data_IF_218318046882
#
_entry.id   IF_218318046882
#
_cell.length_a   1.000
_cell.length_b   1.000
_cell.length_c   1.000
_cell.angle_alpha   90.00
_cell.angle_beta   90.00
_cell.angle_gamma   90.00
#
_symmetry.space_group_name_H-M   'P 1'
#
loop_
_entity.id
_entity.type
_entity.pdbx_description
1 polymer ?
#
# COMPACT_ATOMS: atom_id res chain seq x y z
N UNK A 1 -41.89 20.87 -35.64
CA UNK A 1 -42.08 19.71 -36.33
C UNK A 1 -41.27 19.02 -35.32
N UNK A 2 -41.88 18.17 -34.09
CA UNK A 2 -40.96 17.20 -33.35
C UNK A 2 -40.21 15.89 -33.87
N UNK A 3 -39.26 15.51 -34.28
CA UNK A 3 -38.38 14.47 -34.29
C UNK A 3 -38.61 13.36 -33.65
N UNK A 4 -39.36 12.54 -33.67
CA UNK A 4 -39.03 11.64 -32.55
C UNK A 4 -38.07 10.50 -33.24
N UNK A 5 -37.12 10.13 -31.70
CA UNK A 5 -36.41 9.15 -31.65
C UNK A 5 -36.84 7.63 -32.54
N UNK A 6 -35.59 7.15 -33.28
CA UNK A 6 -35.96 5.82 -34.13
C UNK A 6 -35.50 4.77 -32.81
N UNK A 7 -36.34 3.73 -33.12
CA UNK A 7 -35.89 2.48 -32.07
C UNK A 7 -34.18 2.13 -32.85
N UNK A 8 -33.99 2.05 -34.10
CA UNK A 8 -32.80 1.68 -34.18
C UNK A 8 -31.92 2.71 -33.66
N UNK A 9 -31.30 3.79 -33.82
CA UNK A 9 -30.69 4.68 -32.92
C UNK A 9 -30.51 4.57 -31.33
N UNK A 10 -31.72 3.72 -30.49
CA UNK A 10 -31.72 3.73 -29.15
C UNK A 10 -30.70 2.42 -29.70
N UNK A 11 -31.07 1.61 -30.07
CA UNK A 11 -30.19 0.42 -30.02
C UNK A 11 -29.17 -0.06 -30.57
N UNK A 12 -28.33 1.17 -31.42
CA UNK A 12 -27.24 1.41 -32.01
C UNK A 12 -26.34 1.85 -30.86
N UNK A 13 -26.60 2.90 -29.53
CA UNK A 13 -26.64 3.77 -28.77
C UNK A 13 -26.05 2.74 -27.35
N UNK A 14 -27.40 1.97 -27.23
CA UNK A 14 -26.60 0.49 -26.37
C UNK A 14 -25.91 -0.53 -26.34
N UNK A 15 -25.74 -0.42 -27.81
CA UNK A 15 -24.86 -1.72 -28.19
C UNK A 15 -22.83 -0.83 -27.86
N UNK A 16 -22.92 0.40 -28.57
CA UNK A 16 -22.45 1.18 -28.42
C UNK A 16 -21.36 1.37 -26.92
N UNK A 17 -22.75 1.89 -25.76
CA UNK A 17 -22.13 1.93 -24.28
C UNK A 17 -21.74 0.29 -24.16
N UNK A 18 -22.37 -0.61 -24.39
CA UNK A 18 -22.15 -2.27 -23.85
C UNK A 18 -20.90 -2.50 -24.21
N UNK A 19 -20.14 -2.02 -25.41
CA UNK A 19 -18.89 -2.39 -25.98
C UNK A 19 -17.80 -1.48 -24.77
N UNK A 20 -17.92 -0.54 -24.74
CA UNK A 20 -17.45 0.50 -24.55
C UNK A 20 -17.02 -0.08 -22.58
N UNK A 21 -18.75 -0.45 -21.67
CA UNK A 21 -18.85 -1.17 -20.58
C UNK A 21 -17.79 -1.97 -20.49
N UNK A 22 -18.21 -2.81 -21.31
CA UNK A 22 -17.01 -4.58 -21.42
C UNK A 22 -15.20 -4.14 -21.00
N UNK A 23 -14.65 -2.79 -21.71
CA UNK A 23 -13.29 -2.57 -21.70
C UNK A 23 -13.10 -2.27 -20.29
N UNK A 24 -13.57 -1.32 -19.75
CA UNK A 24 -13.75 -0.51 -18.59
C UNK A 24 -13.44 -1.58 -17.18
N UNK A 25 -14.38 -2.68 -16.97
CA UNK A 25 -14.60 -3.63 -15.89
C UNK A 25 -12.95 -4.18 -15.83
N UNK A 26 -12.43 -4.61 -16.94
CA UNK A 26 -10.98 -5.44 -16.76
C UNK A 26 -10.27 -4.75 -16.64
N UNK A 27 -9.84 -3.44 -16.79
CA UNK A 27 -8.36 -2.75 -16.39
C UNK A 27 -9.26 -1.84 -14.57
N UNK A 28 -10.09 -2.18 -13.95
CA UNK A 28 -10.76 -1.17 -12.86
C UNK A 28 -10.13 -2.18 -11.72
N UNK A 29 -9.62 -3.41 -11.74
CA UNK A 29 -9.00 -4.49 -10.72
C UNK A 29 -7.56 -4.27 -10.47
N UNK A 30 -7.01 -3.75 -11.52
CA UNK A 30 -5.28 -3.55 -11.40
C UNK A 30 -5.04 -2.12 -11.37
N UNK A 31 -5.98 -1.58 -11.65
CA UNK A 31 -6.26 -0.18 -10.94
C UNK A 31 -5.86 -0.06 -9.69
N UNK A 32 -7.07 -0.64 -9.29
CA UNK A 32 -7.14 0.11 -7.81
C UNK A 32 -5.87 -0.74 -6.99
N UNK A 33 -5.55 -2.38 -7.03
CA UNK A 33 -4.50 -2.34 -6.87
C UNK A 33 -3.24 -1.34 -6.62
N UNK A 34 -2.60 -0.97 -7.96
CA UNK A 34 -1.49 -0.38 -8.00
C UNK A 34 -1.97 0.78 -7.23
N UNK A 35 -3.41 1.43 -6.59
CA UNK A 35 -3.56 2.81 -6.11
C UNK A 35 -2.90 2.51 -4.96
N UNK A 36 -3.97 1.14 -4.14
CA UNK A 36 -3.53 0.88 -2.91
C UNK A 36 -2.19 0.66 -2.58
N UNK A 37 -1.20 0.13 -3.63
CA UNK A 37 0.09 -0.12 -3.47
C UNK A 37 1.36 1.10 -3.12
N UNK A 38 0.59 2.19 -4.02
CA UNK A 38 1.43 3.16 -3.92
C UNK A 38 1.15 4.19 -2.61
N UNK A 39 -0.59 3.91 -1.69
CA UNK A 39 -0.87 4.79 -0.43
C UNK A 39 0.26 4.39 0.67
N UNK A 40 0.01 2.29 0.38
CA UNK A 40 1.72 1.63 1.20
C UNK A 40 2.41 2.35 1.38
N UNK A 41 3.26 2.15 0.18
CA UNK A 41 4.44 2.92 -0.31
C UNK A 41 4.18 4.38 0.88
N UNK A 42 3.48 5.48 0.33
CA UNK A 42 3.59 6.66 1.06
C UNK A 42 3.63 6.00 2.31
N UNK A 43 2.56 5.65 2.78
CA UNK A 43 2.29 5.53 4.32
C UNK A 43 4.17 4.06 4.75
N UNK A 44 4.60 3.71 4.29
CA UNK A 44 5.80 3.10 4.73
C UNK A 44 6.88 4.17 4.64
N UNK A 45 6.80 5.16 3.98
CA UNK A 45 8.12 6.01 3.89
C UNK A 45 7.63 7.00 5.12
N UNK A 46 6.61 7.46 5.52
CA UNK A 46 6.15 7.65 6.54
C UNK A 46 6.42 7.44 8.14
N UNK A 47 6.36 5.74 8.31
CA UNK A 47 6.93 5.02 9.10
C UNK A 47 8.02 5.59 9.11
N UNK A 48 9.20 5.46 8.25
CA UNK A 48 10.31 5.93 8.50
C UNK A 48 10.81 6.80 9.17
N UNK A 49 10.16 8.02 8.43
CA UNK A 49 10.20 9.23 9.55
C UNK A 49 9.74 9.64 11.07
N UNK A 50 8.71 8.59 10.99
CA UNK A 50 8.19 8.45 12.41
C UNK A 50 8.93 7.78 13.34
N UNK A 51 9.90 6.71 12.73
CA UNK A 51 10.86 5.78 13.76
C UNK A 51 11.99 6.39 13.60
N UNK A 52 12.71 7.57 12.48
CA UNK A 52 13.93 8.26 12.78
C UNK A 52 13.41 9.46 13.88
N UNK A 53 12.38 10.11 13.77
CA UNK A 53 12.22 10.82 14.86
C UNK A 53 12.12 9.75 16.14
N UNK A 54 11.43 9.19 16.37
CA UNK A 54 11.58 8.29 17.89
C UNK A 54 12.78 8.30 18.14
N UNK A 55 13.99 7.54 17.06
CA UNK A 55 15.42 7.83 17.29
C UNK A 55 16.04 8.70 18.01
N UNK A 56 15.73 9.67 17.56
CA UNK A 56 15.99 11.16 17.50
C UNK A 56 16.29 11.58 19.15
N UNK A 57 14.99 11.11 19.90
CA UNK A 57 14.39 11.88 21.38
C UNK A 57 14.90 10.53 22.22
N UNK A 58 15.09 9.63 21.86
CA UNK A 58 15.08 7.99 22.71
C UNK A 58 16.37 7.33 22.48
N UNK A 59 17.01 7.89 21.42
CA UNK A 59 18.44 7.27 20.76
C UNK A 59 18.14 5.17 20.88
N UNK A 60 17.52 5.21 20.58
CA UNK A 60 16.78 3.91 20.30
C UNK A 60 15.07 3.91 19.31
N UNK A 61 15.45 2.80 18.84
CA UNK A 61 14.22 2.36 17.79
C UNK A 61 13.25 1.53 18.81
N UNK A 62 13.68 1.31 20.14
CA UNK A 62 12.74 0.17 20.58
C UNK A 62 11.42 1.13 20.98
N UNK A 63 10.12 -0.02 20.82
CA UNK A 63 8.80 0.98 20.87
C UNK A 63 8.24 1.57 19.91
N UNK A 64 9.06 2.57 18.79
CA UNK A 64 9.35 2.87 18.32
C UNK A 64 7.70 3.36 17.65
N UNK A 65 7.53 1.96 16.91
CA UNK A 65 5.91 1.76 16.60
C UNK A 65 5.10 0.41 17.67
N UNK A 66 5.01 0.85 19.25
CA UNK A 66 3.93 0.52 20.08
C UNK A 66 3.18 0.95 20.04
N UNK A 67 2.02 0.69 20.39
CA UNK A 67 0.81 1.49 20.86
C UNK A 67 0.77 2.58 21.36
N UNK A 68 -0.42 3.47 20.63
CA UNK A 68 -0.15 5.40 20.40
C UNK A 68 0.81 5.87 20.08
N UNK A 69 1.58 5.20 19.21
CA UNK A 69 3.06 6.31 18.72
C UNK A 69 2.24 6.50 17.13
N UNK A 70 3.00 6.93 16.53
CA UNK A 70 2.31 7.69 15.20
C UNK A 70 3.15 6.52 13.90
N UNK A 71 4.08 5.71 13.88
CA UNK A 71 4.21 4.48 13.65
C UNK A 71 3.16 3.46 13.85
N UNK A 72 2.54 3.09 14.84
CA UNK A 72 1.74 2.07 15.10
C UNK A 72 0.36 2.28 14.55
N UNK A 73 -0.17 3.96 14.36
CA UNK A 73 -1.13 4.87 13.43
C UNK A 73 -1.21 4.20 12.30
N UNK A 74 -0.32 4.71 11.80
CA UNK A 74 0.82 4.25 9.93
C UNK A 74 0.13 2.84 9.71
N UNK A 75 0.55 2.09 10.57
CA UNK A 75 0.41 0.33 10.56
C UNK A 75 -1.17 -0.28 10.47
N UNK A 76 -1.85 0.39 11.64
CA UNK A 76 -3.33 0.41 11.46
C UNK A 76 -3.77 0.49 9.84
N UNK A 77 -3.39 2.00 9.71
CA UNK A 77 -4.14 2.46 8.48
C UNK A 77 -3.83 1.86 7.13
N UNK A 78 -2.41 1.15 7.09
CA UNK A 78 -1.91 0.73 6.25
C UNK A 78 -2.82 -0.96 5.91
N UNK A 79 -2.98 -1.66 7.45
CA UNK A 79 -3.69 -3.08 7.53
C UNK A 79 -5.60 -2.95 7.03
N UNK A 80 -5.83 -1.47 7.44
CA UNK A 80 -7.62 -1.25 7.20
C UNK A 80 -7.66 -0.81 5.79
N UNK A 81 -6.94 -0.43 5.31
CA UNK A 81 -6.50 -0.15 3.76
C UNK A 81 -6.12 -0.90 2.80
N UNK A 82 -5.60 -1.94 3.16
CA UNK A 82 -4.38 -3.13 2.22
C UNK A 82 -5.43 -4.09 1.33
N UNK A 83 -6.74 -4.55 1.84
CA UNK A 83 -8.01 -5.40 1.56
C UNK A 83 -7.94 -6.80 2.58
N UNK A 84 -8.87 -7.20 2.55
CA UNK A 84 -9.26 -8.52 3.39
C UNK A 84 -8.07 -9.28 2.76
N UNK A 85 -7.32 -10.07 3.61
CA UNK A 85 -6.40 -11.40 3.14
C UNK A 85 -4.89 -10.73 3.27
N UNK A 86 -4.71 -10.00 3.91
CA UNK A 86 -3.39 -9.25 3.73
C UNK A 86 -2.67 -8.80 5.34
N UNK A 87 -3.51 -8.89 6.12
CA UNK A 87 -3.83 -8.54 7.27
C UNK A 87 -2.67 -8.90 8.79
N UNK A 88 -1.66 -9.63 7.99
CA UNK A 88 -0.51 -10.50 8.71
C UNK A 88 0.45 -10.42 8.41
N UNK A 89 0.95 -9.24 7.55
CA UNK A 89 2.11 -9.05 7.45
C UNK A 89 2.90 -7.42 7.47
N UNK A 90 2.33 -7.22 8.27
CA UNK A 90 3.60 -5.70 8.88
C UNK A 90 4.46 -6.88 9.50
N UNK A 91 5.30 -7.45 9.34
CA UNK A 91 6.40 -8.37 10.17
C UNK A 91 7.50 -7.22 10.69
N UNK A 92 7.11 -6.11 11.78
CA UNK A 92 8.22 -5.94 12.58
C UNK A 92 9.40 -7.13 12.46
N UNK A 93 10.30 -7.43 12.02
CA UNK A 93 11.13 -8.40 10.96
C UNK A 93 12.41 -7.93 12.34
N UNK A 94 12.04 -7.69 13.33
CA UNK A 94 13.26 -7.36 14.68
C UNK A 94 13.31 -5.38 15.02
N UNK A 95 13.04 -5.30 15.95
CA UNK A 95 13.72 -3.61 16.28
C UNK A 95 14.66 -3.94 17.50
N UNK A 96 15.81 -3.46 17.20
CA UNK A 96 16.75 -3.61 18.12
C UNK A 96 16.37 -2.25 18.55
N UNK A 97 17.80 -1.87 19.65
CA UNK A 97 17.79 -0.12 20.17
C UNK A 97 18.72 0.55 19.16
N UNK A 98 19.25 -0.28 18.01
CA UNK A 98 19.82 0.55 16.83
C UNK A 98 19.28 0.30 15.56
N UNK A 99 18.25 -0.39 15.36
CA UNK A 99 18.38 -0.80 14.21
C UNK A 99 16.50 -1.29 14.02
N UNK A 100 16.45 -1.58 12.65
CA UNK A 100 14.81 -2.22 12.67
C UNK A 100 14.45 -2.15 11.05
N UNK A 101 13.56 -3.17 10.60
CA UNK A 101 13.53 -3.56 9.37
C UNK A 101 12.09 -3.88 9.24
N UNK A 102 11.01 -2.89 7.95
CA UNK A 102 9.81 -3.04 8.23
C UNK A 102 9.61 -3.40 6.82
N UNK A 103 8.25 -4.98 6.15
CA UNK A 103 8.31 -5.20 5.31
C UNK A 103 6.71 -5.22 5.42
N UNK A 104 6.34 -5.19 4.11
CA UNK A 104 4.96 -5.28 3.73
C UNK A 104 4.66 -5.67 2.42
N UNK A 105 3.46 -6.82 1.97
CA UNK A 105 3.07 -7.18 0.98
C UNK A 105 2.58 -6.84 0.60
N UNK A 106 2.30 -6.17 -0.67
CA UNK A 106 1.67 -5.34 -1.97
C UNK A 106 0.20 -6.01 -2.63
N UNK A 107 -0.94 -5.23 -2.40
CA UNK A 107 -1.49 -5.80 -3.20
C UNK A 107 -1.23 -6.04 -4.45
N UNK A 108 -1.72 -6.78 -5.48
CA UNK A 108 -1.30 -6.89 -7.11
C UNK A 108 0.42 -8.10 -7.01
N UNK A 109 0.69 -7.95 -5.90
CA UNK A 109 1.81 -8.99 -5.74
C UNK A 109 2.89 -8.07 -5.15
N UNK A 110 3.99 -9.07 -4.76
CA UNK A 110 5.59 -8.54 -4.53
C UNK A 110 5.40 -7.57 -2.91
N UNK A 111 6.42 -7.08 -2.92
CA UNK A 111 6.68 -6.36 -1.17
C UNK A 111 7.40 -5.19 -1.19
N UNK A 112 7.46 -4.47 -0.61
CA UNK A 112 8.05 -3.44 -0.28
C UNK A 112 8.92 -3.48 1.44
N UNK A 113 10.30 -2.90 1.21
CA UNK A 113 10.80 -3.06 2.29
C UNK A 113 11.26 -1.32 3.14
N UNK A 114 11.58 -1.16 4.27
CA UNK A 114 11.72 0.07 4.86
C UNK A 114 13.16 -0.18 5.81
N UNK A 115 14.47 0.37 6.17
CA UNK A 115 15.35 0.03 7.48
C UNK A 115 16.03 1.03 7.60
N UNK A 116 16.74 1.26 8.71
CA UNK A 116 17.29 1.71 9.69
C UNK A 116 18.41 2.37 8.65
N UNK A 117 19.00 1.68 7.54
CA UNK A 117 19.74 2.65 6.38
C UNK A 117 19.21 3.48 5.70
N UNK A 118 18.21 3.51 5.72
CA UNK A 118 17.53 4.43 4.97
C UNK A 118 17.17 4.03 3.64
N UNK A 119 17.28 2.69 3.40
CA UNK A 119 16.69 2.16 2.29
C UNK A 119 15.26 1.86 1.99
N UNK A 120 14.58 2.24 1.50
CA UNK A 120 13.06 2.04 0.78
C UNK A 120 12.62 1.56 -0.65
N UNK A 121 12.75 0.35 -1.08
CA UNK A 121 12.41 -0.51 -2.57
C UNK A 121 11.77 -1.67 -2.38
N UNK A 122 11.53 -2.45 -3.24
CA UNK A 122 11.00 -3.80 -3.75
C UNK A 122 11.98 -4.72 -3.14
N UNK A 123 11.88 -5.44 -1.81
CA UNK A 123 12.23 -6.46 -1.97
C UNK A 123 11.97 -7.73 -1.29
N UNK A 124 12.66 -9.06 -1.32
CA UNK A 124 11.95 -10.04 -0.64
C UNK A 124 11.91 -10.48 0.64
N UNK A 125 12.65 -10.01 1.42
CA UNK A 125 12.99 -9.81 2.93
C UNK A 125 13.79 -8.92 3.67
N UNK A 126 13.19 -8.71 5.28
CA UNK A 126 14.48 -8.20 5.85
C UNK A 126 15.54 -9.11 6.14
N UNK A 127 16.61 -8.87 5.86
CA UNK A 127 17.75 -9.41 6.03
C UNK A 127 18.16 -9.68 8.02
N UNK A 128 19.17 -10.80 8.09
CA UNK A 128 19.41 -11.36 9.98
C UNK A 128 19.87 -10.03 10.30
N UNK A 129 20.31 -8.84 9.76
CA UNK A 129 21.32 -7.62 10.21
C UNK A 129 20.31 -6.39 10.60
N UNK A 130 18.74 -6.96 10.04
CA UNK A 130 18.27 -5.84 10.00
C UNK A 130 17.59 -4.99 8.96
N UNK A 131 18.25 -5.21 8.09
CA UNK A 131 18.25 -4.52 6.17
C UNK A 131 17.99 -5.43 5.32
N UNK A 132 17.38 -4.23 4.48
CA UNK A 132 16.48 -4.57 3.07
C UNK A 132 17.65 -4.78 2.41
N UNK A 133 17.85 -6.34 1.30
CA UNK A 133 18.68 -6.60 0.52
C UNK A 133 18.26 -6.17 -0.66
#
# INVERSE_FOLDING_TARGET
MKKGFTLIELLVVLAVIAVIASVLLINFASTSNQAKASKIKFAMSQIRTAMESHYSIGNTYTNGCAGGTDCNKLKLDIVANGGSGVVQNITLIGVSPSKYCLKYNLPGGGSWCIDYTGYAGATANCGSNFDCP
#
